data_IF_094311056580
#
_entry.id   IF_094311056580
#
_cell.length_a   1.000
_cell.length_b   1.000
_cell.length_c   1.000
_cell.angle_alpha   90.00
_cell.angle_beta   90.00
_cell.angle_gamma   90.00
#
_symmetry.space_group_name_H-M   'P 1'
#
loop_
_entity.id
_entity.type
_entity.pdbx_description
1 polymer ?
#
# COMPACT_ATOMS: atom_id res chain seq x y z
N UNK A 1 18.08 -7.81 6.96
CA UNK A 1 16.72 -7.30 7.04
C UNK A 1 16.45 -5.91 7.23
N UNK A 2 15.45 -5.19 6.95
CA UNK A 2 15.01 -3.97 7.41
C UNK A 2 13.82 -3.99 8.58
N UNK A 3 13.70 -2.61 9.32
CA UNK A 3 12.25 -3.24 10.08
C UNK A 3 10.97 -2.43 9.11
N UNK A 4 11.40 -1.13 8.42
CA UNK A 4 10.89 -0.57 7.38
C UNK A 4 10.57 -0.93 5.96
N UNK A 5 9.34 -0.56 5.69
CA UNK A 5 9.10 -1.45 3.94
C UNK A 5 8.20 0.23 3.50
N UNK A 6 8.36 -0.14 2.27
CA UNK A 6 7.55 0.55 1.13
C UNK A 6 6.36 -0.26 0.57
N UNK A 7 5.47 -0.26 0.78
CA UNK A 7 4.38 -1.20 0.21
C UNK A 7 3.42 -0.61 -0.96
N UNK A 8 3.36 -1.15 -2.06
CA UNK A 8 3.12 -1.06 -3.41
C UNK A 8 1.24 -1.32 -3.69
N UNK A 9 0.57 -0.87 -3.59
CA UNK A 9 -1.10 -1.22 -3.91
C UNK A 9 -1.53 -0.67 -5.29
N UNK A 10 -1.99 -1.47 -5.99
CA UNK A 10 -2.99 -0.40 -6.59
C UNK A 10 -4.44 -0.54 -7.13
N UNK A 11 -5.27 0.53 -7.23
CA UNK A 11 -6.28 0.39 -6.77
C UNK A 11 -7.16 0.92 -8.27
N UNK A 12 -8.55 1.16 -7.84
CA UNK A 12 -9.54 2.01 -8.89
C UNK A 12 -9.58 3.25 -8.19
N UNK A 13 -9.55 4.42 -8.85
CA UNK A 13 -9.23 5.46 -8.25
C UNK A 13 -10.40 5.88 -7.68
N UNK A 14 -11.29 5.50 -7.50
CA UNK A 14 -12.87 5.75 -6.50
C UNK A 14 -13.00 4.38 -5.08
N UNK A 15 -11.82 4.02 -5.22
CA UNK A 15 -11.62 3.38 -3.98
C UNK A 15 -10.47 3.61 -3.09
N UNK A 16 -9.57 4.13 -3.57
CA UNK A 16 -7.97 4.75 -2.79
C UNK A 16 -8.58 5.06 -1.82
N UNK A 17 -9.43 6.76 -1.92
CA UNK A 17 -9.19 7.28 -0.93
C UNK A 17 -9.70 7.21 0.34
N UNK A 18 -10.86 6.20 0.62
CA UNK A 18 -10.87 5.04 1.57
C UNK A 18 -10.25 4.45 1.94
N UNK A 19 -9.40 3.53 1.29
CA UNK A 19 -8.71 2.56 1.40
C UNK A 19 -7.80 3.11 2.37
N UNK A 20 -6.91 3.81 1.48
CA UNK A 20 -6.22 5.14 2.14
C UNK A 20 -6.04 5.27 3.76
N UNK A 21 -7.53 6.05 3.91
CA UNK A 21 -7.81 6.34 5.07
C UNK A 21 -7.86 6.00 6.36
N UNK A 22 -8.80 4.62 5.91
CA UNK A 22 -8.97 3.20 7.05
C UNK A 22 -7.45 2.80 7.04
N UNK A 23 -6.81 2.49 6.38
CA UNK A 23 -5.86 1.98 6.65
C UNK A 23 -4.74 2.47 7.69
N UNK A 24 -4.54 4.24 7.32
CA UNK A 24 -4.13 5.25 8.36
C UNK A 24 -4.57 5.05 9.94
N UNK A 25 -5.82 5.20 9.39
CA UNK A 25 -6.72 5.76 10.59
C UNK A 25 -6.58 4.20 11.56
N UNK A 26 -6.43 3.33 10.92
CA UNK A 26 -6.20 2.01 12.11
C UNK A 26 -4.70 1.88 11.91
N UNK A 27 -4.05 2.49 11.78
CA UNK A 27 -2.26 2.82 12.09
C UNK A 27 -1.73 1.16 11.46
N UNK A 28 -2.40 0.69 10.30
CA UNK A 28 -1.25 -0.32 9.88
C UNK A 28 -0.36 0.03 8.86
N UNK A 29 -0.61 1.42 8.62
CA UNK A 29 0.41 2.59 8.05
C UNK A 29 0.43 3.85 8.62
N UNK A 30 1.96 4.34 8.44
CA UNK A 30 2.14 5.67 8.95
C UNK A 30 1.72 6.92 7.83
N UNK A 31 1.28 6.29 6.67
CA UNK A 31 1.20 7.16 5.63
C UNK A 31 0.75 6.68 4.33
N UNK A 32 -0.05 7.09 3.26
CA UNK A 32 -0.31 6.67 1.92
C UNK A 32 -0.37 8.19 1.03
N UNK A 33 0.27 7.81 0.46
CA UNK A 33 0.63 8.78 -1.25
C UNK A 33 0.28 7.94 -2.24
N UNK A 34 -0.92 9.25 -2.93
CA UNK A 34 -1.73 8.39 -3.83
C UNK A 34 -1.55 9.39 -5.26
N UNK A 35 -1.17 8.03 -6.21
CA UNK A 35 -0.67 8.93 -7.41
C UNK A 35 -1.27 8.59 -8.46
N UNK A 36 -1.67 9.26 -9.18
CA UNK A 36 -3.02 9.17 -10.01
C UNK A 36 -2.48 8.98 -11.53
N UNK A 37 -2.89 8.36 -12.43
CA UNK A 37 -3.14 8.62 -14.20
C UNK A 37 -1.70 6.89 -14.48
N UNK A 38 -2.24 6.20 -13.62
CA UNK A 38 -1.36 4.90 -14.35
C UNK A 38 -2.30 4.45 -15.23
N UNK A 39 -1.52 3.79 -16.09
CA UNK A 39 -2.11 3.20 -17.03
C UNK A 39 -2.03 1.86 -16.85
N UNK A 40 -2.51 0.63 -16.75
CA UNK A 40 -2.10 -0.42 -16.28
C UNK A 40 -2.26 -1.73 -17.09
N UNK A 41 -1.31 -1.86 -17.98
CA UNK A 41 -1.60 -3.46 -18.61
C UNK A 41 -0.90 -4.57 -18.09
N UNK A 42 -2.14 -5.67 -18.08
CA UNK A 42 -1.55 -6.74 -16.96
C UNK A 42 -2.78 -8.23 -17.84
N UNK A 43 -1.84 -9.22 -17.64
CA UNK A 43 -2.58 -10.60 -17.74
C UNK A 43 -4.15 -10.91 -16.88
N UNK A 44 -5.17 -10.79 -17.28
CA UNK A 44 -5.78 -11.24 -16.63
C UNK A 44 -6.99 -12.64 -17.23
N UNK A 45 -7.22 -14.04 -16.82
CA UNK A 45 -7.94 -14.61 -17.62
C UNK A 45 -7.97 -14.77 -18.76
N UNK A 46 -6.44 -15.21 -19.50
CA UNK A 46 -6.28 -14.88 -21.18
C UNK A 46 -5.99 -13.92 -21.88
N UNK A 47 -6.74 -12.62 -21.24
CA UNK A 47 -6.82 -11.60 -21.74
C UNK A 47 -5.55 -10.87 -21.28
N UNK A 48 -5.09 -9.51 -22.59
CA UNK A 48 -4.62 -8.69 -22.02
C UNK A 48 -5.23 -7.27 -21.38
N UNK A 49 -5.16 -6.85 -20.12
CA UNK A 49 -6.20 -5.66 -19.80
C UNK A 49 -5.36 -4.39 -20.06
N UNK A 50 -5.76 -3.75 -19.75
CA UNK A 50 -6.20 -1.89 -20.36
C UNK A 50 -6.53 -0.73 -19.17
N UNK A 51 -6.27 -0.76 -18.20
CA UNK A 51 -7.26 -0.24 -17.01
C UNK A 51 -6.43 1.18 -16.53
N UNK A 52 -7.20 2.33 -16.45
CA UNK A 52 -6.46 3.29 -15.30
C UNK A 52 -6.34 2.64 -14.34
N UNK A 53 -5.54 3.15 -13.57
CA UNK A 53 -5.43 3.10 -11.98
C UNK A 53 -4.74 3.78 -10.89
N UNK A 54 -4.69 3.98 -9.75
CA UNK A 54 -3.94 4.76 -9.34
C UNK A 54 -2.56 3.95 -8.38
N UNK A 55 -1.54 4.34 -7.47
CA UNK A 55 -0.46 3.59 -6.73
C UNK A 55 -1.00 4.17 -5.76
N UNK A 56 -1.02 3.83 -5.19
CA UNK A 56 -1.12 3.92 -3.57
C UNK A 56 0.42 3.41 -2.60
N UNK A 57 1.39 4.45 -2.21
CA UNK A 57 2.68 3.87 -1.97
C UNK A 57 2.19 4.22 -0.41
N UNK A 58 2.74 3.29 0.19
CA UNK A 58 2.57 3.20 1.94
C UNK A 58 3.90 3.14 2.39
N UNK A 59 4.21 3.43 4.04
CA UNK A 59 4.80 3.60 4.52
C UNK A 59 4.92 3.00 5.72
N UNK A 60 5.39 1.81 6.22
CA UNK A 60 4.73 1.44 7.44
C UNK A 60 6.22 0.54 8.31
N UNK A 61 6.03 -0.07 8.89
CA UNK A 61 6.64 -1.32 9.75
C UNK A 61 6.77 -2.98 9.26
N UNK A 62 7.96 -3.48 9.30
CA UNK A 62 7.91 -4.88 8.21
C UNK A 62 6.81 -5.82 9.02
N UNK A 63 6.99 -6.05 10.36
CA UNK A 63 6.35 -6.70 11.23
C UNK A 63 4.36 -6.38 11.13
N UNK A 64 3.97 -5.18 10.16
CA UNK A 64 2.73 -5.29 10.15
C UNK A 64 2.60 -5.48 8.93
N UNK A 65 3.00 -6.32 7.73
CA UNK A 65 2.52 -6.48 6.80
C UNK A 65 1.72 -7.34 6.57
N UNK A 66 2.03 -8.47 7.47
CA UNK A 66 0.52 -9.46 7.12
C UNK A 66 -0.78 -8.43 7.48
N UNK A 67 -0.85 -8.22 8.44
CA UNK A 67 -1.99 -7.45 8.91
C UNK A 67 -2.85 -6.57 7.91
N UNK A 68 -1.99 -6.13 7.54
CA UNK A 68 -1.45 -4.45 6.48
C UNK A 68 -2.30 -5.16 4.78
N UNK A 69 -1.89 -6.69 4.80
CA UNK A 69 -2.14 -7.45 3.36
C UNK A 69 -3.71 -7.74 3.97
N UNK A 70 -3.90 -8.31 4.77
CA UNK A 70 -5.30 -9.36 5.39
C UNK A 70 -6.23 -7.81 5.03
N UNK A 71 -6.21 -6.64 5.79
CA UNK A 71 -6.98 -5.81 5.87
C UNK A 71 -6.90 -4.94 4.55
N UNK A 72 -6.06 -4.78 3.29
CA UNK A 72 -6.37 -4.56 2.08
C UNK A 72 -7.38 -5.37 1.53
N UNK A 73 -7.03 -6.81 1.71
CA UNK A 73 -8.14 -7.79 0.83
C UNK A 73 -9.12 -7.66 1.09
N UNK A 74 -9.56 -7.80 2.21
CA UNK A 74 -10.85 -6.76 2.92
C UNK A 74 -11.32 -5.81 2.55
N UNK A 75 -10.63 -4.64 1.88
CA UNK A 75 -11.45 -3.19 1.28
C UNK A 75 -11.23 -2.94 -0.03
N UNK A 76 -10.30 -4.02 -0.45
CA UNK A 76 -9.90 -3.97 -2.04
C UNK A 76 -11.06 -4.78 -2.89
N UNK A 77 -11.39 -4.00 -4.03
CA UNK A 77 -12.74 -4.95 -4.97
C UNK A 77 -11.95 -5.86 -5.59
N UNK A 78 -10.94 -5.72 -5.92
CA UNK A 78 -10.05 -6.67 -7.08
C UNK A 78 -10.09 -8.29 -6.05
N UNK A 79 -10.08 -9.31 -7.19
CA UNK A 79 -10.08 -10.43 -6.92
C UNK A 79 -9.03 -11.01 -6.68
N UNK A 80 -7.77 -10.55 -7.13
CA UNK A 80 -6.66 -10.68 -6.79
C UNK A 80 -5.94 -9.34 -6.82
N UNK A 81 -5.42 -9.02 -5.13
CA UNK A 81 -4.97 -7.64 -5.60
C UNK A 81 -3.24 -7.52 -5.83
N UNK A 82 -3.01 -6.55 -6.24
CA UNK A 82 -1.54 -5.96 -6.52
C UNK A 82 -1.09 -5.52 -4.65
N UNK A 83 -0.46 -6.48 -4.22
CA UNK A 83 0.14 -5.79 -2.48
C UNK A 83 1.74 -6.27 -2.71
N UNK A 84 2.76 -5.50 -2.86
CA UNK A 84 4.12 -5.96 -2.55
C UNK A 84 4.77 -4.79 -2.06
N UNK A 85 5.67 -5.43 -1.33
CA UNK A 85 6.60 -4.50 -0.26
C UNK A 85 7.61 -4.49 -0.73
N UNK A 86 8.62 -3.21 -0.43
CA UNK A 86 10.13 -2.98 -0.67
C UNK A 86 10.88 -2.65 0.40
N UNK A 87 12.11 -3.23 0.59
CA UNK A 87 12.48 -2.94 2.20
C UNK A 87 12.70 -1.14 1.73
N UNK A 88 13.08 -0.92 3.05
CA UNK A 88 13.55 0.39 3.36
C UNK A 88 15.18 0.65 3.60
N UNK A 89 15.95 0.31 2.66
CA UNK A 89 17.51 0.20 3.07
C UNK A 89 17.88 1.31 3.73
N UNK A 90 17.81 2.80 3.13
CA UNK A 90 18.19 3.86 4.43
C UNK A 90 16.95 5.21 4.38
N UNK A 91 16.89 5.32 5.35
CA UNK A 91 16.20 6.29 5.40
C UNK A 91 16.64 7.75 6.34
N UNK A 92 15.58 8.98 6.66
CA UNK A 92 15.94 10.14 7.13
C UNK A 92 15.65 9.78 8.69
N UNK A 93 16.54 9.61 9.98
CA UNK A 93 16.22 8.59 11.08
C UNK A 93 14.98 9.30 11.93
N UNK A 94 14.57 10.90 11.79
CA UNK A 94 13.72 11.18 12.51
C UNK A 94 12.21 10.70 11.92
N UNK A 95 12.24 10.96 10.33
CA UNK A 95 11.64 10.21 9.41
C UNK A 95 10.81 8.67 10.00
N UNK A 96 12.08 7.79 9.97
CA UNK A 96 12.19 6.24 10.54
C UNK A 96 11.28 6.39 11.92
N UNK A 97 11.83 7.05 12.34
CA UNK A 97 10.96 7.14 14.32
C UNK A 97 9.30 7.65 13.80
N UNK A 98 9.33 8.49 13.21
CA UNK A 98 7.46 9.61 13.00
C UNK A 98 7.24 8.23 12.50
N UNK A 99 7.70 7.09 11.37
CA UNK A 99 6.65 6.22 10.53
C UNK A 99 6.56 4.73 12.30
N UNK A 100 7.43 4.98 12.93
CA UNK A 100 6.89 3.91 13.70
C UNK A 100 6.33 4.60 15.33
N UNK A 101 6.36 5.87 15.63
CA UNK A 101 5.37 5.87 16.20
C UNK A 101 3.69 6.28 15.83
N UNK A 102 3.40 6.35 14.36
CA UNK A 102 2.60 6.19 14.15
C UNK A 102 1.78 4.90 13.24
N UNK A 103 2.82 3.63 13.69
CA UNK A 103 1.93 2.42 13.17
C UNK A 103 1.58 1.65 14.71
N UNK A 104 0.89 1.11 14.08
CA UNK A 104 0.60 0.12 15.66
C UNK A 104 1.80 -0.23 16.43
N UNK A 105 1.86 -0.28 17.89
CA UNK A 105 2.76 -0.82 18.47
C UNK A 105 3.37 -2.32 19.00
#
# INVERSE_FOLDING_TARGET
MTDYIVVYVTAPEDEAVDLARTLVEERLVACVNIVPGLRSFYWWQGKVEDEPEVLCIMKTQSRLFEALQDRVRQLHSYEVEEIIALPILLGNPPYMDWIKENTQP
#
